data_IF_171604122026
#
_entry.id   IF_171604122026
#
_cell.length_a   1.000
_cell.length_b   1.000
_cell.length_c   1.000
_cell.angle_alpha   90.00
_cell.angle_beta   90.00
_cell.angle_gamma   90.00
#
_symmetry.space_group_name_H-M   'P 1'
#
loop_
_entity.id
_entity.type
_entity.pdbx_description
1 polymer ?
#
# COMPACT_ATOMS: atom_id res chain seq x y z
N UNK A 1 48.67 -14.23 -94.20
CA UNK A 1 47.72 -14.23 -95.07
C UNK A 1 47.80 -15.70 -95.80
N UNK A 2 46.78 -16.92 -95.60
CA UNK A 2 46.50 -17.85 -96.58
C UNK A 2 45.46 -18.64 -96.61
N UNK A 3 44.48 -18.56 -97.14
CA UNK A 3 43.21 -18.92 -97.07
C UNK A 3 43.19 -20.15 -97.52
N UNK A 4 41.94 -21.26 -96.42
CA UNK A 4 41.69 -22.69 -96.87
C UNK A 4 39.93 -22.80 -96.42
N UNK A 5 39.44 -23.05 -97.72
CA UNK A 5 38.03 -22.50 -97.81
C UNK A 5 38.23 -24.30 -98.04
N UNK A 6 37.48 -25.51 -97.61
CA UNK A 6 37.27 -26.52 -97.68
C UNK A 6 37.06 -27.78 -96.83
N UNK A 7 35.85 -27.82 -96.10
CA UNK A 7 34.98 -28.76 -95.54
C UNK A 7 35.67 -29.97 -95.26
N UNK A 8 36.44 -30.07 -93.69
CA UNK A 8 36.55 -31.33 -93.00
C UNK A 8 36.75 -30.93 -91.69
N UNK A 9 35.81 -31.10 -90.84
CA UNK A 9 36.11 -31.51 -89.36
C UNK A 9 37.43 -31.23 -88.27
N UNK A 10 37.70 -30.07 -88.72
CA UNK A 10 39.02 -29.56 -87.54
C UNK A 10 38.26 -28.91 -86.54
N UNK A 11 37.16 -29.49 -85.86
CA UNK A 11 37.10 -28.70 -84.24
C UNK A 11 38.25 -28.86 -83.64
N UNK A 12 38.97 -26.73 -83.36
CA UNK A 12 39.44 -26.15 -82.77
C UNK A 12 39.56 -26.98 -81.43
N UNK A 13 40.57 -27.97 -81.04
CA UNK A 13 40.41 -28.75 -79.84
C UNK A 13 39.94 -28.00 -78.70
N UNK A 14 38.76 -27.65 -78.12
CA UNK A 14 37.90 -27.19 -76.70
C UNK A 14 39.52 -27.64 -76.11
N UNK A 15 39.37 -26.25 -75.15
CA UNK A 15 40.33 -26.24 -73.68
C UNK A 15 39.92 -27.26 -72.60
N UNK A 16 40.28 -27.82 -72.25
CA UNK A 16 40.15 -29.25 -70.95
C UNK A 16 39.11 -28.31 -70.46
N UNK A 17 38.11 -28.68 -70.36
CA UNK A 17 36.92 -27.91 -69.47
C UNK A 17 37.53 -27.94 -67.92
N UNK A 18 38.02 -27.08 -67.40
CA UNK A 18 38.06 -27.25 -65.92
C UNK A 18 36.95 -27.66 -65.02
N UNK A 19 36.84 -28.86 -64.68
CA UNK A 19 36.63 -29.67 -64.22
C UNK A 19 35.95 -28.75 -62.98
N UNK A 20 34.74 -28.24 -62.68
CA UNK A 20 34.49 -27.23 -61.43
C UNK A 20 34.59 -27.83 -60.02
N UNK A 21 36.09 -27.36 -59.39
CA UNK A 21 36.42 -28.00 -58.48
C UNK A 21 34.87 -27.59 -57.53
N UNK A 22 34.49 -28.93 -57.37
CA UNK A 22 33.32 -29.19 -56.25
C UNK A 22 33.58 -28.61 -54.90
N UNK A 23 33.98 -27.30 -54.43
CA UNK A 23 33.90 -26.93 -53.04
C UNK A 23 32.33 -26.93 -52.63
N UNK A 24 32.21 -28.02 -51.61
CA UNK A 24 31.37 -28.57 -50.75
C UNK A 24 31.14 -27.09 -50.02
N UNK A 25 30.08 -26.28 -50.37
CA UNK A 25 29.91 -25.45 -49.12
C UNK A 25 28.83 -26.06 -48.11
N UNK A 26 29.46 -26.33 -47.04
CA UNK A 26 29.04 -26.63 -45.72
C UNK A 26 28.73 -26.08 -45.43
N UNK A 27 27.22 -25.71 -45.58
CA UNK A 27 26.58 -24.65 -44.62
C UNK A 27 26.54 -24.40 -43.15
N UNK A 28 27.40 -23.28 -42.59
CA UNK A 28 27.19 -23.22 -41.41
C UNK A 28 25.92 -22.83 -40.85
N UNK A 29 25.18 -23.73 -39.88
CA UNK A 29 24.12 -23.84 -39.28
C UNK A 29 24.58 -23.19 -38.18
N UNK A 30 24.71 -21.50 -37.75
CA UNK A 30 25.32 -21.10 -36.79
C UNK A 30 23.70 -21.63 -35.32
N UNK A 31 23.92 -22.40 -34.49
CA UNK A 31 23.20 -22.57 -33.51
C UNK A 31 23.27 -21.95 -32.69
N UNK A 32 21.99 -21.29 -31.90
CA UNK A 32 22.57 -19.94 -30.91
C UNK A 32 22.95 -20.65 -29.63
N UNK A 33 23.93 -20.14 -29.36
CA UNK A 33 24.55 -20.28 -27.89
C UNK A 33 23.41 -20.36 -26.90
N UNK A 34 22.67 -21.13 -25.90
CA UNK A 34 21.95 -20.93 -24.57
C UNK A 34 22.92 -20.17 -23.93
N UNK A 35 22.35 -19.11 -23.22
CA UNK A 35 22.95 -18.27 -21.78
C UNK A 35 23.75 -19.34 -21.37
N UNK A 36 24.65 -19.29 -20.43
CA UNK A 36 24.87 -20.74 -19.27
C UNK A 36 24.53 -20.31 -17.93
N UNK A 37 24.22 -21.06 -17.30
CA UNK A 37 22.96 -21.01 -16.44
C UNK A 37 23.12 -20.01 -15.03
N UNK A 38 24.50 -20.00 -14.49
CA UNK A 38 24.75 -18.91 -13.79
C UNK A 38 24.06 -17.66 -14.39
N UNK A 39 24.04 -17.41 -15.17
CA UNK A 39 23.70 -15.56 -15.47
C UNK A 39 22.07 -15.75 -15.46
N UNK A 40 21.72 -17.04 -16.12
CA UNK A 40 20.00 -16.89 -15.68
C UNK A 40 19.81 -17.30 -14.44
N UNK A 41 20.50 -17.49 -13.23
CA UNK A 41 20.88 -17.43 -11.91
C UNK A 41 20.26 -16.38 -11.15
N UNK A 42 21.50 -15.31 -11.39
CA UNK A 42 21.56 -14.03 -11.49
C UNK A 42 20.60 -12.83 -11.59
N UNK A 43 19.95 -13.55 -12.81
CA UNK A 43 18.84 -12.49 -13.24
C UNK A 43 17.78 -12.64 -12.83
N UNK A 44 17.21 -13.95 -12.18
CA UNK A 44 16.24 -14.36 -11.92
C UNK A 44 16.20 -13.96 -10.34
N UNK A 45 17.60 -14.16 -9.54
CA UNK A 45 17.96 -13.30 -8.19
C UNK A 45 17.55 -11.59 -8.12
N UNK A 46 18.02 -11.07 -8.83
CA UNK A 46 17.51 -9.82 -9.27
C UNK A 46 16.14 -9.83 -9.59
N UNK A 47 15.44 -10.07 -10.36
CA UNK A 47 14.14 -10.07 -10.47
C UNK A 47 13.37 -10.32 -9.19
N UNK A 48 13.41 -11.26 -8.48
CA UNK A 48 13.10 -11.54 -7.54
C UNK A 48 13.42 -10.47 -6.10
N UNK A 49 14.65 -9.94 -5.92
CA UNK A 49 14.88 -9.10 -5.32
C UNK A 49 13.96 -7.69 -5.54
N UNK A 50 13.95 -7.35 -6.65
CA UNK A 50 13.32 -5.94 -7.30
C UNK A 50 11.61 -6.05 -6.63
N UNK A 51 11.06 -7.56 -6.99
CA UNK A 51 9.99 -7.29 -6.93
C UNK A 51 9.43 -7.51 -5.11
N UNK A 52 10.28 -8.11 -4.18
CA UNK A 52 10.04 -8.17 -2.40
C UNK A 52 10.21 -7.04 -2.46
N UNK A 53 11.38 -5.81 -2.99
CA UNK A 53 11.50 -4.49 -2.51
C UNK A 53 10.15 -4.17 -2.52
N UNK A 54 9.90 -4.21 -3.73
CA UNK A 54 8.57 -3.09 -4.30
C UNK A 54 7.12 -3.85 -3.35
N UNK A 55 7.09 -5.08 -3.47
CA UNK A 55 6.19 -5.54 -2.34
C UNK A 55 6.38 -5.23 -0.79
N UNK A 56 7.34 -5.27 -0.89
CA UNK A 56 7.48 -4.66 0.99
C UNK A 56 6.71 -3.08 1.32
N UNK A 57 7.85 -2.51 0.56
CA UNK A 57 7.29 -0.94 0.40
C UNK A 57 5.60 -0.58 0.36
N UNK A 58 4.74 -1.72 -0.41
CA UNK A 58 3.55 -1.31 -0.89
C UNK A 58 2.78 -1.87 0.92
N UNK A 59 3.21 -3.05 1.49
CA UNK A 59 3.00 -3.50 2.40
C UNK A 59 2.74 -2.35 3.63
N UNK A 60 3.91 -1.86 3.76
CA UNK A 60 4.05 -0.56 4.66
C UNK A 60 3.13 0.40 4.71
N UNK A 61 3.05 1.05 3.17
CA UNK A 61 2.36 1.66 3.29
C UNK A 61 0.56 1.19 3.17
N UNK A 62 0.01 0.16 3.38
CA UNK A 62 -1.51 -0.34 3.59
C UNK A 62 -1.23 -0.21 5.35
N UNK A 63 -0.02 -0.55 5.92
CA UNK A 63 -0.43 -0.39 7.47
C UNK A 63 -0.54 0.92 7.52
N UNK A 64 0.00 1.64 7.40
CA UNK A 64 0.26 3.21 7.36
C UNK A 64 -1.32 3.82 7.27
N UNK A 65 -1.79 3.73 6.03
CA UNK A 65 -3.05 4.33 5.15
C UNK A 65 -4.10 3.32 6.16
N UNK A 66 -4.49 2.30 6.80
CA UNK A 66 -5.09 1.77 8.04
C UNK A 66 -5.03 2.25 9.30
N UNK A 67 -3.63 2.77 9.70
CA UNK A 67 -3.64 3.62 10.97
C UNK A 67 -4.19 4.43 10.92
N UNK A 68 -3.58 5.50 10.04
CA UNK A 68 -4.09 6.80 9.70
C UNK A 68 -5.80 6.99 9.58
N UNK A 69 -6.33 5.97 8.55
CA UNK A 69 -7.66 6.18 8.89
C UNK A 69 -8.33 5.68 10.49
N UNK A 70 -7.94 4.41 10.95
CA UNK A 70 -8.03 4.88 11.94
C UNK A 70 -8.55 5.50 13.07
N UNK A 71 -6.98 6.27 13.20
CA UNK A 71 -7.03 7.49 14.03
C UNK A 71 -7.84 8.16 13.88
N UNK A 72 -8.23 9.25 12.74
CA UNK A 72 -9.33 9.82 12.04
C UNK A 72 -10.65 9.87 12.34
N UNK A 73 -10.98 8.07 12.24
CA UNK A 73 -12.25 7.94 13.13
C UNK A 73 -12.40 7.67 14.42
N UNK A 74 -11.43 7.81 15.18
CA UNK A 74 -11.55 7.74 16.35
C UNK A 74 -11.43 9.19 17.31
N UNK A 75 -10.24 9.91 16.14
CA UNK A 75 -11.02 11.38 16.65
C UNK A 75 -12.32 12.19 16.22
N UNK A 76 -13.01 11.37 14.81
CA UNK A 76 -14.32 12.08 14.93
C UNK A 76 -15.35 11.71 16.35
N UNK A 77 -15.18 10.20 16.40
CA UNK A 77 -15.62 9.83 17.59
C UNK A 77 -15.56 11.37 19.02
N UNK A 78 -14.31 11.17 19.10
CA UNK A 78 -13.99 11.87 20.02
C UNK A 78 -14.68 13.28 19.92
N UNK A 79 -14.96 13.56 19.31
CA UNK A 79 -15.45 15.14 18.59
C UNK A 79 -17.00 15.13 19.27
N UNK A 80 -17.34 13.78 18.57
CA UNK A 80 -19.04 13.71 18.67
C UNK A 80 -19.05 13.70 20.08
N UNK A 81 -18.06 12.86 20.66
CA UNK A 81 -18.33 12.80 22.40
C UNK A 81 -18.58 13.99 23.21
N UNK A 82 -17.79 14.54 22.80
CA UNK A 82 -17.22 16.02 23.36
C UNK A 82 -18.36 17.25 23.08
N UNK A 83 -19.15 17.37 22.05
CA UNK A 83 -20.13 17.74 21.94
C UNK A 83 -21.60 17.05 22.33
N UNK A 84 -21.50 15.99 22.47
CA UNK A 84 -22.76 15.42 23.05
C UNK A 84 -22.64 15.77 24.82
N UNK A 85 -21.33 15.84 25.66
CA UNK A 85 -21.37 15.84 26.84
C UNK A 85 -21.29 17.24 27.32
N UNK A 86 -21.02 18.42 25.69
CA UNK A 86 -21.25 19.95 26.20
C UNK A 86 -23.22 19.70 26.40
N UNK A 87 -23.47 19.48 25.35
CA UNK A 87 -24.95 19.17 25.33
C UNK A 87 -25.68 18.76 26.94
N UNK A 88 -25.27 17.69 27.23
CA UNK A 88 -25.46 17.19 28.46
C UNK A 88 -25.32 17.91 29.49
N UNK A 89 -24.14 19.19 29.78
CA UNK A 89 -23.60 19.55 30.48
C UNK A 89 -24.58 20.89 30.66
N UNK A 90 -24.95 21.43 29.59
CA UNK A 90 -26.00 22.43 29.41
C UNK A 90 -27.26 22.27 30.31
N UNK A 91 -27.71 21.24 29.84
CA UNK A 91 -28.97 20.81 30.59
C UNK A 91 -28.92 20.42 31.94
N UNK A 92 -27.57 19.84 32.10
CA UNK A 92 -27.78 19.68 33.89
C UNK A 92 -27.49 20.91 34.34
N UNK A 93 -26.81 22.02 33.74
CA UNK A 93 -26.46 23.60 34.56
C UNK A 93 -28.39 24.15 34.16
N UNK A 94 -28.98 23.74 33.25
CA UNK A 94 -29.92 24.83 33.20
C UNK A 94 -31.24 23.54 33.98
N UNK A 95 -31.18 22.30 34.53
CA UNK A 95 -31.98 21.78 35.33
C UNK A 95 -31.28 22.10 36.81
N UNK A 96 -30.18 22.25 37.34
CA UNK A 96 -29.97 22.57 38.70
C UNK A 96 -29.75 23.94 38.79
N UNK A 97 -30.34 24.68 37.63
CA UNK A 97 -30.24 26.33 37.71
C UNK A 97 -31.28 26.53 39.17
N UNK A 98 -30.46 27.37 40.00
CA UNK A 98 -31.06 27.55 41.29
C UNK A 98 -32.07 28.24 41.31
N UNK A 99 -32.98 29.33 40.76
CA UNK A 99 -34.13 29.52 40.42
C UNK A 99 -35.40 28.34 39.89
N UNK A 100 -34.51 26.88 39.19
CA UNK A 100 -35.51 26.21 38.93
C UNK A 100 -35.92 25.55 40.48
N UNK A 101 -34.76 25.15 40.58
CA UNK A 101 -34.57 24.27 42.46
C UNK A 101 -35.79 25.08 43.19
N UNK A 102 -35.70 26.61 43.25
CA UNK A 102 -36.49 27.10 43.90
C UNK A 102 -37.74 26.90 43.86
N UNK A 103 -37.94 27.33 42.54
CA UNK A 103 -39.04 27.06 41.99
C UNK A 103 -40.16 25.73 42.07
N UNK A 104 -39.41 24.43 41.96
CA UNK A 104 -39.94 23.48 42.28
C UNK A 104 -40.39 22.82 43.55
N UNK A 105 -39.01 23.57 44.66
CA UNK A 105 -38.92 23.29 45.87
C UNK A 105 -40.58 24.12 46.65
N UNK A 106 -40.60 25.37 45.99
CA UNK A 106 -42.12 25.96 46.44
C UNK A 106 -43.30 25.09 45.94
N UNK A 107 -43.16 24.70 44.64
CA UNK A 107 -44.37 23.55 44.22
C UNK A 107 -44.12 22.58 45.17
N UNK A 108 -43.35 21.83 45.72
CA UNK A 108 -43.24 20.86 46.42
C UNK A 108 -43.35 21.31 48.28
N UNK A 109 -44.20 22.37 48.32
CA UNK A 109 -44.27 22.98 49.52
C UNK A 109 -43.39 23.14 50.82
N UNK A 110 -41.85 23.93 50.01
CA UNK A 110 -40.79 23.93 50.74
C UNK A 110 -40.44 24.85 51.00
N UNK A 111 -40.63 25.70 52.10
CA UNK A 111 -40.23 26.88 52.76
C UNK A 111 -38.72 27.33 53.13
N UNK A 112 -38.03 28.65 52.74
CA UNK A 112 -36.41 28.80 52.94
C UNK A 112 -36.49 28.97 54.30
N UNK A 113 -35.31 28.39 55.10
CA UNK A 113 -34.69 28.13 56.01
C UNK A 113 -33.78 29.62 56.31
N UNK A 114 -33.73 30.31 57.32
CA UNK A 114 -33.54 31.60 57.80
C UNK A 114 -31.73 31.24 57.65
N UNK A 115 -31.29 30.32 57.95
CA UNK A 115 -30.07 30.23 58.57
C UNK A 115 -28.82 29.39 57.47
N UNK A 116 -28.08 29.87 57.27
CA UNK A 116 -27.40 29.37 56.02
C UNK A 116 -26.28 28.14 56.62
N UNK A 117 -26.46 27.53 57.29
CA UNK A 117 -25.67 26.43 58.17
C UNK A 117 -26.46 25.27 58.21
N UNK A 118 -26.17 24.48 57.25
CA UNK A 118 -26.27 22.74 57.95
C UNK A 118 -24.99 22.11 58.39
N UNK A 119 -24.84 22.26 59.55
CA UNK A 119 -23.68 21.71 60.33
C UNK A 119 -24.48 19.92 60.61
N UNK A 120 -23.24 19.42 59.32
CA UNK A 120 -23.41 17.94 59.49
C UNK A 120 -22.70 17.47 60.80
N UNK A 121 -23.67 16.76 61.84
CA UNK A 121 -22.79 16.53 63.35
C UNK A 121 -22.28 14.85 62.88
N UNK A 122 -20.70 15.05 62.71
CA UNK A 122 -20.01 14.00 62.57
C UNK A 122 -19.76 13.30 64.18
N UNK A 123 -20.40 13.50 65.07
CA UNK A 123 -20.31 12.66 66.00
C UNK A 123 -20.72 10.94 66.41
N UNK A 124 -20.83 10.52 65.06
CA UNK A 124 -21.47 9.18 65.58
C UNK A 124 -20.15 8.01 64.72
N UNK A 125 -19.16 8.32 64.40
CA UNK A 125 -17.67 7.51 63.42
C UNK A 125 -16.76 7.54 64.25
N UNK A 126 -16.30 7.08 65.48
CA UNK A 126 -15.25 7.27 66.02
C UNK A 126 -15.31 6.64 67.45
N UNK A 127 -15.56 5.20 67.42
CA UNK A 127 -15.56 4.19 68.31
C UNK A 127 -14.78 3.14 67.86
N UNK A 128 -13.58 2.74 67.90
CA UNK A 128 -12.84 1.84 67.97
C UNK A 128 -11.09 1.92 67.93
N UNK A 129 -10.91 1.45 69.67
CA UNK A 129 -9.93 1.51 69.81
C UNK A 129 -10.02 -0.32 70.59
#
# INVERSE_FOLDING_TARGET
>A
MAYTNGNLALQPKRKPEQLPSYREKKTKVTKRKPLPTRDKLIILMTIVLVFSTLAFINYRYNQIYAMNYKAKEATRALGKLEVEIGELRKVVETESSPERIAQKAKEQGMIPSPGNDIIVDNSAAGTKE
#
